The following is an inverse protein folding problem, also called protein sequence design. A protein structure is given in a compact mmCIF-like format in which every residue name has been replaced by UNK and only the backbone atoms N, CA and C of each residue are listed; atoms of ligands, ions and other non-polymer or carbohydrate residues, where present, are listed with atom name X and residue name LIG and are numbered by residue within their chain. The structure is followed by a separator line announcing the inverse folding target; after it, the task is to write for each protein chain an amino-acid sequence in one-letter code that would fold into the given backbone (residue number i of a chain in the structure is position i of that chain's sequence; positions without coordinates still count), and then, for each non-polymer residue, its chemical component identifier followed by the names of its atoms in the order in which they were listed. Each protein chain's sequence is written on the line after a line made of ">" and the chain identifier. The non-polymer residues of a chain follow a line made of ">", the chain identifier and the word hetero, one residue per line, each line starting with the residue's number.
data_IF_918423937539
#
_entry.id   IF_918423937539
#
_cell.length_a   1.000
_cell.length_b   1.000
_cell.length_c   1.000
_cell.angle_alpha   90.00
_cell.angle_beta   90.00
_cell.angle_gamma   90.00
#
_symmetry.space_group_name_H-M   'P 1'
#
loop_
_entity.id
_entity.type
_entity.pdbx_description
1 polymer ?
#
# COMPACT_ATOMS: atom_id res chain seq x y z
N UNK A 1 11.09 57.17 -4.99
CA UNK A 1 12.11 56.90 -3.85
C UNK A 1 11.04 55.35 -4.16
N UNK A 2 10.87 54.46 -5.30
CA UNK A 2 10.00 53.34 -5.31
C UNK A 2 10.72 52.11 -4.76
N UNK A 3 10.19 51.83 -3.85
CA UNK A 3 10.56 50.57 -3.18
C UNK A 3 9.74 49.24 -3.43
N UNK A 4 10.22 49.02 -4.14
CA UNK A 4 9.33 47.37 -4.90
C UNK A 4 9.39 46.81 -3.94
N UNK A 5 8.31 46.05 -3.41
CA UNK A 5 8.32 44.80 -2.54
C UNK A 5 8.22 43.45 -3.25
N UNK A 6 9.71 43.04 -3.61
CA UNK A 6 10.24 41.41 -4.29
C UNK A 6 8.87 40.41 -3.05
N UNK A 7 7.97 39.78 -3.37
CA UNK A 7 7.42 39.38 -2.81
C UNK A 7 8.18 38.00 -3.21
N UNK A 8 8.40 37.27 -2.23
CA UNK A 8 9.45 35.92 -2.80
C UNK A 8 8.55 34.81 -2.73
N UNK A 9 8.90 34.65 -4.47
CA UNK A 9 8.71 33.78 -5.45
C UNK A 9 8.61 32.40 -4.56
N UNK A 10 8.89 31.57 -3.81
CA UNK A 10 9.32 30.86 -3.37
C UNK A 10 7.61 29.92 -2.23
N UNK A 11 7.17 31.23 -2.19
CA UNK A 11 5.76 30.98 -1.47
C UNK A 11 4.46 30.28 -2.52
N UNK A 12 4.80 30.73 -3.97
CA UNK A 12 3.92 29.88 -4.88
C UNK A 12 4.29 28.80 -5.31
N UNK A 13 5.71 28.48 -5.78
CA UNK A 13 6.20 26.68 -5.76
C UNK A 13 5.13 26.10 -4.03
N UNK A 14 5.72 26.13 -3.27
CA UNK A 14 5.09 25.70 -2.08
C UNK A 14 3.17 25.14 -2.05
N UNK A 15 2.23 25.89 -2.85
CA UNK A 15 1.48 25.91 -2.80
C UNK A 15 0.91 24.89 -3.57
N UNK A 16 1.74 24.72 -5.00
CA UNK A 16 1.47 24.29 -5.89
C UNK A 16 1.46 23.08 -5.92
N UNK A 17 3.06 22.52 -5.20
CA UNK A 17 3.14 20.89 -4.87
C UNK A 17 2.27 20.07 -4.13
N UNK A 18 1.55 21.06 -3.39
CA UNK A 18 0.44 20.57 -2.10
C UNK A 18 -1.07 19.58 -2.50
N UNK A 19 -0.84 20.37 -3.80
CA UNK A 19 -2.17 19.74 -4.52
C UNK A 19 -1.75 18.25 -5.41
N UNK A 20 -0.86 17.97 -5.56
CA UNK A 20 -0.82 16.89 -6.10
C UNK A 20 -0.80 15.46 -6.02
N UNK A 21 -1.06 15.47 -4.64
CA UNK A 21 -0.46 14.05 -3.84
C UNK A 21 -1.77 13.47 -3.66
N UNK A 22 -2.99 14.18 -4.00
CA UNK A 22 -4.12 13.46 -3.02
C UNK A 22 -4.95 13.18 -4.27
N UNK A 23 -4.40 12.73 -5.21
CA UNK A 23 -4.59 11.91 -6.55
C UNK A 23 -4.54 10.32 -6.56
N UNK A 24 -5.36 9.49 -5.93
CA UNK A 24 -5.52 8.32 -6.45
C UNK A 24 -6.75 7.50 -5.29
N UNK A 25 -8.10 8.49 -5.97
CA UNK A 25 -9.20 7.44 -6.26
C UNK A 25 -9.03 6.73 -6.54
N UNK A 26 -8.54 5.02 -6.22
CA UNK A 26 -8.82 3.76 -7.11
C UNK A 26 -9.84 3.14 -6.71
N UNK A 27 -10.76 3.73 -8.02
CA UNK A 27 -12.62 2.70 -7.53
C UNK A 27 -12.20 1.19 -7.64
N UNK A 28 -12.70 0.33 -6.79
CA UNK A 28 -12.78 -1.17 -6.73
C UNK A 28 -14.46 -1.27 -5.70
N UNK A 29 -15.56 -1.87 -6.85
CA UNK A 29 -16.76 -1.55 -6.62
C UNK A 29 -16.85 -2.77 -5.21
N UNK A 30 -15.97 -3.40 -4.13
CA UNK A 30 -16.67 -3.94 -3.45
C UNK A 30 -17.22 -3.08 -1.79
N UNK A 31 -17.62 -3.57 -1.22
CA UNK A 31 -18.29 -2.56 0.03
C UNK A 31 -17.23 -2.88 0.97
N UNK A 32 -16.52 -1.22 1.31
CA UNK A 32 -15.33 -0.83 1.73
C UNK A 32 -15.41 -1.31 3.43
N UNK A 33 -16.54 -1.59 3.66
CA UNK A 33 -16.95 -2.78 5.25
C UNK A 33 -16.49 -3.64 5.20
N UNK A 34 -16.48 -4.21 4.08
CA UNK A 34 -16.70 -6.07 4.37
C UNK A 34 -15.27 -6.55 4.43
N UNK A 35 -14.29 -5.17 3.10
CA UNK A 35 -12.71 -5.19 2.94
C UNK A 35 -12.17 -4.90 4.28
N UNK A 36 -12.77 -4.24 5.06
CA UNK A 36 -12.23 -3.77 6.73
C UNK A 36 -11.99 -4.45 7.59
N UNK A 37 -13.59 -5.12 7.94
CA UNK A 37 -13.35 -6.25 8.55
C UNK A 37 -12.87 -7.97 7.80
N UNK A 38 -12.62 -8.16 7.14
CA UNK A 38 -12.12 -9.68 6.56
C UNK A 38 -10.71 -8.92 6.74
N UNK A 39 -10.24 -7.93 6.54
CA UNK A 39 -9.03 -7.44 7.21
C UNK A 39 -8.28 -7.25 8.69
N UNK A 40 -9.50 -7.17 9.29
CA UNK A 40 -8.89 -7.72 10.24
C UNK A 40 -9.09 -9.10 11.02
N UNK A 41 -10.10 -9.66 10.69
CA UNK A 41 -9.73 -11.25 10.89
C UNK A 41 -8.70 -11.57 10.44
N UNK A 42 -8.77 -11.55 9.70
CA UNK A 42 -7.37 -12.16 8.72
C UNK A 42 -5.92 -11.47 9.48
N UNK A 43 -5.70 -10.35 9.98
CA UNK A 43 -4.50 -9.96 11.14
C UNK A 43 -4.26 -10.90 12.15
N UNK A 44 -5.77 -11.07 12.56
CA UNK A 44 -5.96 -11.97 13.90
C UNK A 44 -5.01 -13.44 13.54
N UNK A 45 -5.21 -14.09 12.61
CA UNK A 45 -5.26 -15.09 12.14
C UNK A 45 -3.98 -15.11 11.81
N UNK A 46 -3.18 -14.15 11.40
CA UNK A 46 -1.50 -13.86 11.25
C UNK A 46 -1.08 -13.89 12.63
N UNK A 47 -1.51 -13.21 13.43
CA UNK A 47 -1.06 -12.81 14.79
C UNK A 47 -1.28 -14.54 15.33
N UNK A 48 -1.90 -15.22 15.29
CA UNK A 48 -2.08 -16.57 15.89
C UNK A 48 -0.90 -17.83 14.88
N UNK A 49 -0.93 -17.63 14.03
CA UNK A 49 -0.20 -17.89 12.94
C UNK A 49 1.04 -17.41 12.31
N UNK A 50 1.91 -16.62 12.93
CA UNK A 50 2.82 -15.88 12.11
C UNK A 50 3.70 -16.54 11.19
N UNK A 51 3.80 -18.27 11.31
CA UNK A 51 4.57 -18.51 10.75
C UNK A 51 4.20 -19.10 9.15
N UNK A 52 2.47 -19.34 8.81
CA UNK A 52 1.82 -19.69 7.75
C UNK A 52 2.14 -18.93 6.41
N UNK A 53 2.62 -18.95 5.89
CA UNK A 53 2.93 -18.85 4.13
C UNK A 53 1.35 -18.45 3.27
N UNK A 54 0.47 -18.95 3.66
CA UNK A 54 -0.90 -19.15 3.03
C UNK A 54 -1.60 -17.74 3.60
N UNK A 55 -1.53 -17.67 5.63
CA UNK A 55 -2.06 -16.56 6.03
C UNK A 55 -1.37 -15.15 5.70
N UNK A 56 -0.27 -15.21 5.36
CA UNK A 56 0.74 -14.17 5.21
C UNK A 56 0.35 -13.35 3.79
N UNK A 57 0.31 -14.33 2.42
CA UNK A 57 -0.37 -14.48 1.26
C UNK A 57 -1.57 -13.94 0.96
N UNK A 58 -3.04 -14.03 1.71
CA UNK A 58 -4.02 -13.72 1.73
C UNK A 58 -3.91 -12.39 2.47
N UNK A 59 -3.28 -11.96 3.22
CA UNK A 59 -2.93 -10.46 3.91
C UNK A 59 -2.34 -9.93 2.69
N UNK A 60 -1.32 -10.12 2.04
CA UNK A 60 -0.60 -9.39 0.81
C UNK A 60 -2.09 -9.28 0.00
N UNK A 61 -2.63 -10.48 -0.57
CA UNK A 61 -3.77 -10.48 -1.81
C UNK A 61 -5.13 -9.04 -1.24
N UNK A 62 -5.27 -9.75 0.23
CA UNK A 62 -6.31 -8.44 0.45
C UNK A 62 -5.54 -6.69 1.26
N UNK A 63 -4.78 -6.52 1.16
CA UNK A 63 -3.91 -5.24 1.57
C UNK A 63 -4.05 -4.67 0.03
N UNK A 64 -3.45 -5.67 -1.42
CA UNK A 64 -3.59 -5.33 -3.10
C UNK A 64 -5.10 -4.64 -3.34
N UNK A 65 -6.14 -5.71 -2.80
CA UNK A 65 -7.44 -5.16 -3.04
C UNK A 65 -7.93 -3.90 -2.32
N UNK A 66 -7.47 -3.56 -1.44
CA UNK A 66 -7.60 -2.35 -0.68
C UNK A 66 -6.63 -1.16 -1.40
N UNK A 67 -6.08 -1.87 -2.06
CA UNK A 67 -4.62 -0.61 -2.87
C UNK A 67 -3.62 -0.14 -1.84
N UNK A 68 -3.87 -1.20 -0.61
CA UNK A 68 -2.52 -0.63 0.19
C UNK A 68 -1.03 -1.57 -0.49
N UNK A 69 -0.57 -0.99 -1.50
CA UNK A 69 0.44 -1.67 -1.92
C UNK A 69 1.56 -1.70 -1.21
N UNK A 70 1.64 -0.68 -0.26
CA UNK A 70 3.03 -1.10 0.92
C UNK A 70 2.72 -2.15 1.82
N UNK A 71 2.08 -1.86 2.14
CA UNK A 71 1.52 -3.30 3.22
C UNK A 71 1.20 -4.74 2.63
N UNK A 72 0.50 -4.65 1.11
CA UNK A 72 0.61 -5.72 0.44
C UNK A 72 2.16 -6.35 0.33
N UNK A 73 2.78 -5.43 0.13
CA UNK A 73 4.69 -6.05 0.17
C UNK A 73 5.33 -6.47 0.83
N UNK A 74 5.09 -5.25 2.18
CA UNK A 74 5.59 -6.00 3.35
C UNK A 74 5.28 -7.62 3.75
N UNK A 75 3.81 -7.95 3.54
CA UNK A 75 3.70 -9.70 3.85
C UNK A 75 3.89 -10.20 2.86
N UNK A 76 4.16 -9.93 1.96
CA UNK A 76 4.40 -10.37 0.51
C UNK A 76 5.95 -10.92 0.95
N UNK A 77 7.12 -10.00 1.43
CA UNK A 77 8.36 -10.20 1.59
C UNK A 77 8.56 -11.14 3.36
N UNK A 78 7.69 -11.66 3.77
CA UNK A 78 7.53 -11.87 5.01
C UNK A 78 7.12 -13.14 4.59
N UNK A 79 5.74 -13.32 3.50
CA UNK A 79 5.66 -15.08 3.21
C UNK A 79 6.78 -15.21 2.49
N UNK A 80 7.68 -14.68 1.75
CA UNK A 80 8.78 -15.00 0.93
C UNK A 80 10.48 -15.66 1.58
N UNK A 81 10.15 -14.85 2.68
CA UNK A 81 11.36 -15.38 3.84
C UNK A 81 11.18 -16.13 4.54
N UNK A 82 9.61 -17.21 4.78
CA UNK A 82 9.47 -17.81 5.62
C UNK A 82 9.64 -19.33 4.17
N UNK A 83 9.28 -18.84 3.15
CA UNK A 83 9.52 -19.76 2.17
C UNK A 83 9.72 -19.58 1.20
N UNK A 84 11.07 -19.26 0.92
CA UNK A 84 11.55 -18.82 -0.92
C UNK A 84 11.61 -19.40 -1.41
N UNK A 85 11.10 -21.23 -1.84
CA UNK A 85 11.01 -21.87 -2.72
C UNK A 85 9.60 -21.56 -3.39
N UNK A 86 8.46 -21.17 -2.82
CA UNK A 86 6.67 -20.76 -2.84
C UNK A 86 7.50 -19.98 -4.06
N UNK A 87 6.25 -20.60 -5.21
CA UNK A 87 6.53 -20.19 -6.55
C UNK A 87 5.43 -18.74 -6.38
N UNK A 88 4.18 -18.89 -5.63
CA UNK A 88 3.10 -18.09 -5.35
C UNK A 88 3.73 -16.83 -4.64
N UNK A 89 4.44 -16.87 -3.92
CA UNK A 89 4.71 -16.12 -2.76
C UNK A 89 5.58 -15.26 -3.56
N UNK A 90 6.69 -15.54 -4.53
CA UNK A 90 7.77 -14.54 -5.19
C UNK A 90 6.37 -14.24 -6.33
N UNK A 91 5.36 -14.64 -7.33
CA UNK A 91 4.37 -14.15 -7.67
C UNK A 91 3.34 -12.74 -7.46
N UNK A 92 3.15 -13.09 -5.92
CA UNK A 92 2.84 -11.88 -5.53
C UNK A 92 3.61 -10.79 -5.08
N UNK A 93 4.41 -10.89 -5.07
CA UNK A 93 5.92 -10.30 -4.50
C UNK A 93 5.93 -9.43 -6.01
N UNK A 94 6.28 -9.97 -6.75
CA UNK A 94 6.45 -9.84 -8.65
C UNK A 94 4.97 -8.20 -8.53
N UNK A 95 4.08 -8.96 -8.23
CA UNK A 95 2.48 -8.18 -8.74
C UNK A 95 2.59 -6.71 -7.87
N UNK A 96 3.31 -7.09 -6.26
CA UNK A 96 3.33 -5.83 -5.67
C UNK A 96 4.32 -5.18 -6.09
N UNK A 97 5.29 -5.46 -6.99
CA UNK A 97 6.42 -4.26 -7.21
C UNK A 97 6.22 -3.73 -8.67
N UNK A 98 5.18 -4.76 -9.34
CA UNK A 98 4.65 -4.03 -10.43
C UNK A 98 3.36 -3.14 -10.47
N UNK A 99 3.06 -2.62 -8.65
CA UNK A 99 2.26 -1.75 -8.64
C UNK A 99 2.95 -0.48 -7.77
N UNK A 100 3.81 -1.37 -6.96
CA UNK A 100 4.59 0.07 -6.40
C UNK A 100 5.46 0.80 -7.31
N UNK A 101 5.94 0.76 -8.79
CA UNK A 101 6.31 1.41 -9.76
C UNK A 101 5.82 1.51 -10.47
#
# INVERSE_FOLDING_TARGET
>A
MTRIRMIPTILVTATVFLFLVVGCAGKRGAKPELEAEGLRHLKQQVQKAPQDVGLRLQLAEAYLRADSVTAALGEAQKAFALDSSSAVAKAFLGLCELRAG
#
